data_IF_403752221505
#
_entry.id   IF_403752221505
#
_cell.length_a   1.000
_cell.length_b   1.000
_cell.length_c   1.000
_cell.angle_alpha   90.00
_cell.angle_beta   90.00
_cell.angle_gamma   90.00
#
_symmetry.space_group_name_H-M   'P 1'
#
loop_
_entity.id
_entity.type
_entity.pdbx_description
1 polymer ?
#
# COMPACT_ATOMS: atom_id res chain seq x y z
N UNK A 1 -51.03 -31.15 34.88
CA UNK A 1 -50.49 -30.86 34.10
C UNK A 1 -51.29 -30.18 32.51
N UNK A 2 -51.49 -28.98 32.28
CA UNK A 2 -52.08 -28.38 31.34
C UNK A 2 -50.63 -27.18 30.83
N UNK A 3 -50.29 -26.74 31.58
CA UNK A 3 -49.38 -25.97 31.02
C UNK A 3 -47.57 -26.23 30.24
N UNK A 4 -47.46 -27.70 30.18
CA UNK A 4 -46.67 -28.19 29.35
C UNK A 4 -46.63 -27.80 28.02
N UNK A 5 -47.97 -27.99 27.93
CA UNK A 5 -48.51 -28.38 25.64
C UNK A 5 -48.00 -27.24 25.63
N UNK A 6 -48.53 -25.72 26.24
CA UNK A 6 -48.67 -24.44 25.37
C UNK A 6 -46.98 -23.53 25.13
N UNK A 7 -46.20 -24.65 25.94
CA UNK A 7 -44.55 -24.35 25.62
C UNK A 7 -43.69 -24.93 24.35
N UNK A 8 -44.98 -25.87 23.80
CA UNK A 8 -43.86 -26.75 23.04
C UNK A 8 -44.85 -26.08 21.22
N UNK A 9 -45.62 -25.76 21.83
CA UNK A 9 -46.13 -24.86 20.57
C UNK A 9 -45.86 -23.82 19.80
N UNK A 10 -45.08 -22.95 20.99
CA UNK A 10 -44.61 -21.52 20.93
C UNK A 10 -43.47 -22.09 20.11
N UNK A 11 -42.50 -23.35 20.21
CA UNK A 11 -41.19 -22.93 19.78
C UNK A 11 -41.22 -23.47 18.07
N UNK A 12 -41.80 -24.07 17.91
CA UNK A 12 -42.86 -24.39 16.66
C UNK A 12 -42.68 -23.65 15.54
N UNK A 13 -43.12 -22.27 15.88
CA UNK A 13 -43.09 -21.38 14.64
C UNK A 13 -41.76 -20.50 14.48
N UNK A 14 -41.09 -20.74 15.39
CA UNK A 14 -39.68 -20.06 15.04
C UNK A 14 -38.34 -20.72 13.93
N UNK A 15 -38.87 -21.87 13.45
CA UNK A 15 -38.44 -22.82 12.54
C UNK A 15 -39.07 -22.11 11.13
N UNK A 16 -39.80 -21.45 11.00
CA UNK A 16 -39.75 -21.26 9.46
C UNK A 16 -39.32 -19.71 8.69
N UNK A 17 -37.71 -20.04 9.38
CA UNK A 17 -37.07 -18.94 8.40
C UNK A 17 -36.59 -20.02 7.11
N UNK A 18 -36.88 -19.99 5.96
CA UNK A 18 -36.74 -20.35 4.37
C UNK A 18 -35.78 -19.27 4.16
N UNK A 19 -34.59 -18.76 4.71
CA UNK A 19 -33.44 -18.20 4.00
C UNK A 19 -32.81 -18.90 2.54
N UNK A 20 -33.48 -18.98 1.45
CA UNK A 20 -32.80 -18.55 0.32
C UNK A 20 -31.46 -19.18 0.44
N UNK A 21 -31.18 -20.23 0.06
CA UNK A 21 -29.63 -20.95 -0.88
C UNK A 21 -29.19 -19.57 -1.07
N UNK A 22 -27.71 -19.16 -0.64
CA UNK A 22 -27.04 -18.55 -1.46
C UNK A 22 -26.71 -18.85 -2.71
N UNK A 23 -27.20 -18.55 -3.52
CA UNK A 23 -26.85 -18.85 -5.04
C UNK A 23 -25.46 -18.51 -4.86
N UNK A 24 -24.18 -19.79 -5.21
CA UNK A 24 -23.20 -19.86 -5.33
C UNK A 24 -23.15 -18.35 -6.52
N UNK A 25 -23.11 -17.26 -6.33
CA UNK A 25 -22.13 -16.43 -7.20
C UNK A 25 -20.79 -16.89 -7.47
N UNK A 26 -20.82 -17.73 -8.23
CA UNK A 26 -19.40 -18.60 -9.26
C UNK A 26 -19.33 -16.82 -9.57
N UNK A 27 -18.42 -16.10 -8.84
CA UNK A 27 -17.71 -14.89 -9.41
C UNK A 27 -16.77 -15.35 -10.03
N UNK A 28 -17.17 -15.18 -11.07
CA UNK A 28 -15.87 -15.27 -12.39
C UNK A 28 -15.35 -13.92 -12.70
N UNK A 29 -15.16 -13.09 -11.33
CA UNK A 29 -14.15 -12.01 -11.03
C UNK A 29 -12.52 -13.28 -11.51
N UNK A 30 -12.54 -13.29 -13.13
CA UNK A 30 -11.02 -13.09 -13.02
C UNK A 30 -10.10 -12.61 -12.57
N UNK A 31 -9.30 -12.80 -11.58
CA UNK A 31 -8.20 -11.91 -10.42
C UNK A 31 -8.11 -10.83 -11.80
N UNK A 32 -8.27 -9.79 -11.46
CA UNK A 32 -7.66 -8.41 -12.38
C UNK A 32 -6.28 -8.50 -12.41
N UNK A 33 -6.01 -8.43 -13.96
CA UNK A 33 -4.75 -8.97 -14.60
C UNK A 33 -3.73 -8.22 -13.62
N UNK A 34 -2.31 -8.99 -13.76
CA UNK A 34 -1.39 -7.79 -13.19
C UNK A 34 -1.56 -6.78 -14.04
N UNK A 35 -1.31 -5.25 -13.15
CA UNK A 35 -1.31 -4.00 -13.41
C UNK A 35 -0.58 -3.36 -13.15
N UNK A 36 -0.52 -2.12 -13.44
CA UNK A 36 0.71 -1.23 -13.11
C UNK A 36 -0.42 0.33 -13.36
N UNK A 37 -0.33 1.16 -11.97
CA UNK A 37 -1.49 2.06 -12.36
C UNK A 37 -0.55 3.06 -11.65
N UNK A 38 -0.47 4.36 -12.25
CA UNK A 38 0.12 5.79 -11.77
C UNK A 38 -0.57 6.54 -11.36
N UNK A 39 -0.65 6.83 -9.98
CA UNK A 39 -1.67 7.73 -9.07
C UNK A 39 -0.99 9.18 -9.43
N UNK A 40 -2.28 10.16 -9.56
CA UNK A 40 -1.64 11.64 -8.70
C UNK A 40 -0.97 11.86 -7.06
N UNK A 41 0.30 11.51 -6.94
CA UNK A 41 0.93 11.93 -5.90
C UNK A 41 1.46 12.94 -5.79
N UNK A 42 1.00 14.22 -4.55
CA UNK A 42 2.15 15.62 -4.98
C UNK A 42 3.01 15.40 -3.76
N UNK A 43 3.63 15.25 -3.43
CA UNK A 43 4.91 15.36 -2.33
C UNK A 43 4.98 16.64 -2.33
N UNK A 44 5.86 17.19 -1.03
CA UNK A 44 6.11 18.71 -0.50
C UNK A 44 6.86 19.14 -1.84
N UNK A 45 7.32 18.24 -2.88
CA UNK A 45 8.65 18.97 -3.92
C UNK A 45 7.72 18.87 -5.14
N UNK A 46 7.60 19.54 -6.03
CA UNK A 46 7.58 19.19 -7.02
C UNK A 46 8.14 18.21 -8.22
N UNK A 47 8.07 17.10 -9.08
CA UNK A 47 9.20 16.69 -9.91
C UNK A 47 7.95 16.05 -11.09
N UNK A 48 9.17 16.60 -12.12
CA UNK A 48 8.79 15.62 -13.75
C UNK A 48 7.73 14.48 -13.82
N UNK A 49 8.36 13.41 -13.02
CA UNK A 49 7.55 12.57 -13.25
C UNK A 49 6.54 12.00 -12.23
N UNK A 50 5.55 12.32 -11.47
CA UNK A 50 4.67 12.88 -10.38
C UNK A 50 3.67 12.14 -10.38
N UNK A 51 3.78 11.26 -9.13
CA UNK A 51 2.87 10.06 -9.13
C UNK A 51 3.84 8.66 -8.52
N UNK A 52 2.25 8.35 -7.33
CA UNK A 52 2.65 7.12 -6.72
C UNK A 52 2.50 5.78 -7.64
N UNK A 53 3.33 5.14 -8.78
CA UNK A 53 3.35 3.65 -9.41
C UNK A 53 2.91 2.88 -8.42
N UNK A 54 1.87 2.12 -8.31
CA UNK A 54 1.54 0.86 -7.92
C UNK A 54 1.13 -0.37 -8.37
N UNK A 55 1.81 -1.49 -8.01
CA UNK A 55 2.20 -2.73 -8.73
C UNK A 55 0.94 -3.51 -8.22
N UNK A 56 -0.30 -4.06 -8.73
CA UNK A 56 -1.21 -5.19 -8.26
C UNK A 56 -0.22 -6.23 -8.86
N UNK A 57 -1.22 -7.21 -8.52
CA UNK A 57 -1.33 -8.77 -8.72
C UNK A 57 -2.32 -9.10 -8.39
N UNK A 58 -3.22 -9.83 -9.90
CA UNK A 58 -4.06 -10.55 -9.05
C UNK A 58 -5.55 -9.03 -8.37
N UNK A 59 -5.41 -8.09 -8.72
CA UNK A 59 -5.89 -6.62 -8.31
C UNK A 59 -5.52 -6.80 -6.78
N UNK A 60 -4.44 -7.22 -5.97
CA UNK A 60 -4.09 -6.94 -4.66
C UNK A 60 -2.68 -6.04 -5.16
N UNK A 61 -2.39 -5.05 -3.90
CA UNK A 61 -1.26 -3.89 -4.46
C UNK A 61 -0.37 -5.14 -3.59
N UNK A 62 1.12 -4.84 -4.60
CA UNK A 62 2.48 -5.71 -4.16
C UNK A 62 3.06 -4.71 -3.63
N UNK A 63 3.33 -3.56 -4.80
CA UNK A 63 4.67 -2.68 -4.50
C UNK A 63 3.87 -1.62 -5.11
N UNK A 64 4.18 -0.46 -4.11
CA UNK A 64 4.49 0.94 -4.34
C UNK A 64 5.31 2.04 -4.39
N UNK A 65 5.91 2.69 -5.81
CA UNK A 65 6.82 3.44 -5.70
C UNK A 65 6.61 4.72 -5.69
N UNK A 66 7.68 5.51 -5.22
CA UNK A 66 7.23 6.75 -5.17
C UNK A 66 8.57 7.84 -5.38
N UNK A 67 8.52 8.27 -6.32
CA UNK A 67 9.77 8.99 -6.05
C UNK A 67 9.46 10.53 -5.47
N UNK A 68 10.31 10.81 -4.40
CA UNK A 68 10.33 12.07 -3.79
C UNK A 68 11.16 12.99 -3.79
N UNK A 69 12.00 13.51 -4.46
CA UNK A 69 12.72 14.62 -5.33
C UNK A 69 13.91 14.01 -6.50
N UNK A 70 14.24 14.66 -7.16
CA UNK A 70 15.44 15.06 -7.79
C UNK A 70 16.34 15.74 -7.47
N UNK A 71 17.17 16.41 -6.89
CA UNK A 71 17.88 17.75 -6.97
C UNK A 71 18.51 17.70 -8.12
N UNK A 72 19.93 18.82 -8.24
CA UNK A 72 20.69 18.89 -9.33
C UNK A 72 21.94 17.82 -8.76
N UNK A 73 21.88 17.81 -6.88
CA UNK A 73 22.62 17.05 -5.92
C UNK A 73 22.25 15.44 -6.03
N UNK A 74 21.27 14.66 -6.59
CA UNK A 74 20.78 13.68 -6.56
C UNK A 74 19.25 13.42 -6.22
N UNK A 75 18.79 11.73 -6.54
CA UNK A 75 17.51 11.61 -6.44
C UNK A 75 17.35 10.47 -5.06
N UNK A 76 15.72 10.81 -4.49
CA UNK A 76 15.60 9.51 -3.75
C UNK A 76 14.14 8.71 -4.09
N UNK A 77 14.02 7.38 -4.09
CA UNK A 77 12.90 6.55 -4.25
C UNK A 77 12.84 6.05 -3.25
N UNK A 78 11.58 6.03 -3.14
CA UNK A 78 10.52 5.33 -1.69
C UNK A 78 9.69 4.01 -2.36
N UNK A 79 10.25 3.05 -2.09
CA UNK A 79 9.65 1.98 -2.46
C UNK A 79 8.69 1.23 -1.35
N UNK A 80 7.54 0.84 -1.11
CA UNK A 80 6.44 0.13 -0.33
C UNK A 80 6.51 -1.10 -0.84
N UNK A 81 6.37 -2.01 0.18
CA UNK A 81 6.08 -3.53 -0.57
C UNK A 81 4.78 -4.27 0.42
N UNK A 82 4.12 -4.86 -0.44
CA UNK A 82 3.02 -4.87 0.80
C UNK A 82 3.04 -6.76 1.09
N UNK A 83 3.21 -6.90 2.43
CA UNK A 83 2.96 -8.33 3.09
C UNK A 83 1.49 -8.62 3.70
N UNK A 84 1.62 -9.54 3.81
CA UNK A 84 0.32 -9.77 4.62
C UNK A 84 -0.01 -9.10 5.47
N UNK A 85 1.16 -9.04 6.62
CA UNK A 85 0.40 -8.28 8.19
C UNK A 85 1.50 -6.86 8.06
N UNK A 86 2.14 -6.63 6.99
CA UNK A 86 2.93 -5.65 7.27
C UNK A 86 3.41 -4.84 6.17
N UNK A 87 3.98 -3.94 5.69
CA UNK A 87 4.72 -2.97 5.10
C UNK A 87 6.24 -2.80 4.94
N UNK A 88 7.10 -3.11 4.09
CA UNK A 88 8.23 -3.37 3.98
C UNK A 88 8.54 -1.80 3.49
N UNK A 89 9.32 -0.63 3.93
CA UNK A 89 9.51 0.77 2.91
C UNK A 89 10.87 0.52 3.17
N UNK A 90 11.49 0.96 2.25
CA UNK A 90 12.53 1.07 1.56
C UNK A 90 12.57 2.36 0.91
N UNK A 91 13.48 2.94 1.62
CA UNK A 91 14.11 4.21 0.85
C UNK A 91 15.66 4.59 0.39
N UNK A 92 15.81 4.29 -1.14
CA UNK A 92 16.96 4.39 -1.81
C UNK A 92 17.26 6.19 -2.11
N UNK A 93 18.64 6.81 -1.52
CA UNK A 93 19.43 7.70 -2.08
C UNK A 93 20.21 7.74 -3.30
N UNK A 94 20.28 8.06 -4.05
CA UNK A 94 21.27 8.36 -5.12
C UNK A 94 21.76 9.66 -5.49
N UNK A 95 22.78 9.92 -5.25
CA UNK A 95 23.63 10.96 -5.25
C UNK A 95 24.73 11.48 -6.49
N UNK A 96 24.47 12.67 -7.16
CA UNK A 96 25.12 12.46 -8.39
C UNK A 96 26.52 12.99 -8.10
N UNK A 97 27.68 12.60 -8.31
CA UNK A 97 28.39 13.53 -8.29
C UNK A 97 28.86 14.35 -9.26
N UNK A 98 29.63 15.25 -8.90
CA UNK A 98 29.55 16.49 -9.87
C UNK A 98 31.22 16.53 -9.39
N UNK A 99 32.14 15.96 -10.03
CA UNK A 99 33.52 16.33 -10.57
C UNK A 99 33.61 17.40 -11.21
N UNK A 100 34.15 18.80 -10.59
CA UNK A 100 34.62 19.71 -11.66
C UNK A 100 34.42 19.92 -12.72
N UNK A 101 33.07 20.96 -13.46
CA UNK A 101 32.67 21.07 -14.29
C UNK A 101 33.63 21.10 -15.61
N UNK A 102 34.35 19.71 -15.94
CA UNK A 102 34.59 19.40 -17.24
C UNK A 102 33.66 18.21 -18.19
N UNK A 103 33.27 16.82 -17.10
CA UNK A 103 32.66 16.18 -18.29
C UNK A 103 30.81 16.08 -17.66
N UNK A 104 30.34 16.06 -19.02
CA UNK A 104 29.00 16.60 -19.02
C UNK A 104 27.91 15.19 -18.46
N UNK A 105 28.64 13.99 -18.44
CA UNK A 105 27.87 13.23 -17.65
C UNK A 105 28.23 13.06 -15.79
N UNK A 106 27.34 13.04 -15.20
CA UNK A 106 27.27 12.99 -14.38
C UNK A 106 27.63 11.50 -13.55
N UNK A 107 28.65 11.24 -13.10
CA UNK A 107 29.15 9.75 -12.95
C UNK A 107 28.00 9.63 -11.48
N UNK A 108 26.99 8.53 -11.57
CA UNK A 108 26.09 8.20 -10.58
C UNK A 108 26.96 7.67 -9.22
N UNK A 109 27.29 8.46 -8.31
CA UNK A 109 27.63 8.13 -7.18
C UNK A 109 26.64 7.27 -6.35
N UNK A 110 27.39 6.02 -5.74
CA UNK A 110 27.23 5.08 -4.94
C UNK A 110 26.27 5.36 -4.07
N UNK A 111 24.87 4.30 -4.04
CA UNK A 111 23.80 4.47 -3.53
C UNK A 111 23.89 4.56 -2.32
N UNK A 112 23.83 5.90 -1.04
CA UNK A 112 24.23 6.24 0.06
C UNK A 112 23.70 5.64 0.88
N UNK A 113 22.43 5.23 0.94
CA UNK A 113 22.09 4.63 2.29
C UNK A 113 20.57 4.03 2.20
N UNK A 114 20.15 2.75 2.62
CA UNK A 114 19.15 2.08 2.46
C UNK A 114 18.29 2.06 3.57
N UNK A 115 17.30 2.84 3.70
CA UNK A 115 16.12 2.79 4.86
C UNK A 115 15.55 1.80 5.10
N UNK A 116 15.54 0.72 5.81
CA UNK A 116 14.73 -0.42 6.02
C UNK A 116 13.66 -0.19 7.12
N UNK A 117 12.27 0.05 6.68
CA UNK A 117 11.52 0.11 8.28
C UNK A 117 10.25 -0.84 7.95
N UNK A 118 9.97 -0.96 8.76
CA UNK A 118 8.14 -2.11 8.29
C UNK A 118 7.43 -1.27 9.49
N UNK A 119 6.28 -0.91 8.37
CA UNK A 119 5.19 -0.37 9.25
C UNK A 119 3.57 -1.42 9.24
N UNK A 120 2.29 -1.11 9.91
CA UNK A 120 1.61 -1.75 9.72
C UNK A 120 0.44 -1.14 8.81
N UNK A 121 -0.82 -1.72 8.78
CA UNK A 121 -1.70 -1.03 7.82
C UNK A 121 -2.62 0.06 7.84
N UNK A 122 -1.89 0.31 9.48
CA UNK A 122 -3.01 1.53 10.25
C UNK A 122 -1.92 2.71 10.24
N UNK A 123 -0.16 2.03 9.74
CA UNK A 123 1.05 3.23 9.78
C UNK A 123 1.58 3.37 10.53
N UNK A 124 1.60 2.81 11.96
CA UNK A 124 2.51 2.56 12.85
C UNK A 124 3.47 1.04 12.95
N UNK A 125 4.94 1.98 13.12
CA UNK A 125 6.04 1.55 12.82
C UNK A 125 6.22 -0.01 14.05
N UNK A 126 6.46 -0.98 13.03
CA UNK A 126 6.87 -2.70 13.40
C UNK A 126 8.87 -2.26 13.70
N UNK A 127 9.55 -2.15 13.12
CA UNK A 127 11.10 -1.76 13.30
C UNK A 127 11.20 -0.90 12.01
N UNK A 128 12.77 -0.21 11.86
CA UNK A 128 13.32 -0.05 13.72
C UNK A 128 14.05 1.58 13.64
N UNK A 129 13.92 1.56 14.63
CA UNK A 129 13.98 3.44 14.83
C UNK A 129 13.08 4.70 15.15
N UNK A 130 12.79 5.09 16.27
CA UNK A 130 11.72 6.04 16.02
C UNK A 130 12.16 7.64 15.40
N UNK A 131 13.26 8.09 15.29
CA UNK A 131 13.55 9.50 14.88
C UNK A 131 13.12 9.86 13.52
N UNK A 132 13.06 8.76 12.40
CA UNK A 132 12.52 9.20 11.06
C UNK A 132 11.10 8.89 10.51
N UNK A 133 10.60 8.15 11.69
CA UNK A 133 8.53 8.10 11.53
C UNK A 133 8.28 9.02 11.46
N UNK A 134 8.53 10.17 11.57
CA UNK A 134 7.52 11.46 11.31
C UNK A 134 6.98 11.70 9.94
N UNK A 135 8.25 11.81 8.97
CA UNK A 135 8.16 12.11 7.65
C UNK A 135 7.85 10.55 6.73
N UNK A 136 7.91 8.97 7.56
CA UNK A 136 7.83 8.38 6.44
C UNK A 136 5.62 7.96 6.69
N UNK A 137 5.70 7.96 8.02
CA UNK A 137 4.08 7.99 8.01
C UNK A 137 3.21 9.07 7.27
N UNK A 138 3.50 10.66 7.40
CA UNK A 138 3.08 11.47 6.91
C UNK A 138 2.47 11.25 4.80
N UNK A 139 3.98 10.52 4.68
CA UNK A 139 3.88 10.35 3.26
C UNK A 139 2.89 8.71 3.12
N UNK A 140 2.92 7.81 3.90
CA UNK A 140 1.87 6.83 3.54
C UNK A 140 0.55 7.20 3.96
N UNK A 141 0.41 7.75 5.18
CA UNK A 141 -1.00 8.24 5.37
C UNK A 141 -1.37 9.30 3.90
N UNK A 142 -0.58 10.03 3.44
CA UNK A 142 -1.21 10.87 1.87
C UNK A 142 -1.61 9.45 0.73
N UNK A 143 -0.30 8.42 0.76
CA UNK A 143 -0.62 7.38 -0.36
C UNK A 143 -1.63 6.71 -0.16
N UNK A 144 -2.07 6.40 1.40
CA UNK A 144 -3.34 5.56 1.33
C UNK A 144 -4.61 6.16 1.07
N UNK A 145 -4.45 7.12 1.05
CA UNK A 145 -6.02 8.09 0.62
C UNK A 145 -5.97 8.24 -1.22
N UNK A 146 -4.94 7.85 -2.06
CA UNK A 146 -4.99 7.95 -3.48
C UNK A 146 -4.96 6.62 -3.81
N UNK A 147 -4.14 6.00 -3.03
CA UNK A 147 -3.62 4.39 -3.66
C UNK A 147 -4.58 3.43 -3.18
N UNK A 148 -5.76 2.59 -3.63
CA UNK A 148 -6.55 1.71 -3.47
C UNK A 148 -5.29 0.34 -3.02
N UNK A 149 -5.73 -0.47 -2.34
CA UNK A 149 -4.84 -1.64 -1.94
C UNK A 149 -5.47 -2.88 -2.96
N UNK A 150 -6.69 -2.54 -3.12
CA UNK A 150 -7.35 -4.02 -4.06
C UNK A 150 -8.09 -2.63 -4.93
N UNK A 151 -8.18 -3.50 -6.02
CA UNK A 151 -8.76 -2.97 -7.52
C UNK A 151 -10.17 -3.73 -7.20
N UNK A 152 -11.17 -2.97 -7.61
CA UNK A 152 -12.38 -3.76 -7.82
C UNK A 152 -12.81 -4.32 -9.04
#
# INVERSE_FOLDING_TARGET
MKNFFYSVLLYLLLLSCDSSRPARAISNLQPPKDTTITYPFKTVIQSYNNGAQAFYINGKIEKCVIYLYGGESGHSEQVYIFRNNHIEITQQFRNYKFDDLKNQDPEMSETEKELDCSIDYKGAVIAPDPFEQKKYYNVFRKLKKVVPFELK
#
